data_IF_243666552496
#
_entry.id   IF_243666552496
#
_cell.length_a   1.000
_cell.length_b   1.000
_cell.length_c   1.000
_cell.angle_alpha   90.00
_cell.angle_beta   90.00
_cell.angle_gamma   90.00
#
_symmetry.space_group_name_H-M   'P 1'
#
loop_
_entity.id
_entity.type
_entity.pdbx_description
1 polymer ?
#
# COMPACT_ATOMS: atom_id res chain seq x y z
N UNK A 1 71.10 -40.52 37.22
CA UNK A 1 71.14 -39.68 38.58
C UNK A 1 70.76 -38.25 37.90
N UNK A 2 70.10 -37.54 38.91
CA UNK A 2 70.08 -35.95 39.17
C UNK A 2 69.55 -35.49 37.64
N UNK A 3 67.73 -35.11 38.07
CA UNK A 3 66.79 -34.19 37.41
C UNK A 3 66.92 -32.86 38.09
N UNK A 4 66.02 -32.33 36.41
CA UNK A 4 65.84 -30.72 36.42
C UNK A 4 65.18 -30.40 35.22
N UNK A 5 63.58 -30.10 34.93
CA UNK A 5 62.72 -29.87 35.86
C UNK A 5 61.26 -29.61 35.42
N UNK A 6 60.40 -30.11 35.12
CA UNK A 6 59.19 -29.68 34.88
C UNK A 6 58.29 -28.63 35.03
N UNK A 7 58.27 -27.84 34.17
CA UNK A 7 57.05 -26.34 34.16
C UNK A 7 56.57 -26.10 32.65
N UNK A 8 55.74 -26.85 32.36
CA UNK A 8 54.09 -26.45 33.03
C UNK A 8 53.95 -25.04 31.98
N UNK A 9 53.49 -25.63 30.62
CA UNK A 9 52.04 -24.77 29.86
C UNK A 9 51.03 -25.53 29.69
N UNK A 10 50.25 -26.07 30.25
CA UNK A 10 48.62 -26.79 29.66
C UNK A 10 47.80 -25.65 30.38
N UNK A 11 46.77 -24.95 29.78
CA UNK A 11 45.46 -25.00 29.85
C UNK A 11 44.85 -23.50 28.72
N UNK A 12 43.82 -24.75 28.08
CA UNK A 12 43.47 -24.25 27.10
C UNK A 12 41.95 -23.15 27.67
N UNK A 13 41.47 -22.44 26.97
CA UNK A 13 40.37 -22.02 27.15
C UNK A 13 39.90 -20.90 26.33
N UNK A 14 38.78 -21.73 25.14
CA UNK A 14 38.32 -21.32 23.72
C UNK A 14 37.32 -19.52 24.32
N UNK A 15 37.42 -18.40 23.54
CA UNK A 15 37.18 -17.37 23.97
C UNK A 15 35.86 -17.59 22.42
N UNK A 16 35.10 -18.33 22.95
CA UNK A 16 33.44 -18.15 22.60
C UNK A 16 32.67 -17.15 23.62
N UNK A 17 32.73 -16.16 22.69
CA UNK A 17 31.59 -15.27 23.15
C UNK A 17 31.16 -14.31 21.68
N UNK A 18 30.03 -14.75 21.45
CA UNK A 18 28.98 -14.75 21.61
C UNK A 18 28.26 -13.23 21.18
N UNK A 19 27.42 -12.72 20.27
CA UNK A 19 27.37 -12.12 19.76
C UNK A 19 26.17 -10.98 20.79
N UNK A 20 25.84 -9.82 20.56
CA UNK A 20 24.78 -9.58 19.10
C UNK A 20 25.48 -8.01 18.70
N UNK A 21 26.32 -8.25 17.29
CA UNK A 21 25.72 -7.36 16.45
C UNK A 21 24.38 -7.54 15.78
N UNK A 22 23.19 -6.34 16.80
CA UNK A 22 22.23 -6.65 16.46
C UNK A 22 22.45 -5.52 14.94
N UNK A 23 22.13 -6.37 13.36
CA UNK A 23 21.95 -5.56 12.43
C UNK A 23 20.57 -5.20 13.13
N UNK A 24 20.44 -4.13 13.46
CA UNK A 24 19.31 -3.66 13.13
C UNK A 24 19.22 -2.80 11.42
N UNK A 25 19.07 -3.89 10.56
CA UNK A 25 19.08 -3.79 9.24
C UNK A 25 17.81 -2.55 8.94
N UNK A 26 17.83 -1.59 9.24
CA UNK A 26 17.26 -0.46 9.30
C UNK A 26 18.03 0.06 7.66
N UNK A 27 17.48 -0.37 6.73
CA UNK A 27 17.43 -0.06 5.57
C UNK A 27 17.15 2.18 5.63
N UNK A 28 18.24 2.56 5.45
CA UNK A 28 18.16 4.45 5.08
C UNK A 28 17.39 4.40 3.96
N UNK A 29 16.05 4.49 3.79
CA UNK A 29 15.70 5.12 3.04
C UNK A 29 15.28 7.07 2.92
N UNK A 30 16.32 7.21 1.74
CA UNK A 30 16.54 8.76 1.87
C UNK A 30 15.04 9.86 1.30
N UNK A 31 14.90 10.42 1.64
CA UNK A 31 13.21 10.96 1.35
C UNK A 31 13.34 11.10 0.12
N UNK A 32 13.75 11.54 -0.44
CA UNK A 32 13.11 11.14 -2.32
C UNK A 32 12.73 9.76 -2.32
N UNK A 33 12.46 8.80 -1.61
CA UNK A 33 11.99 7.43 -1.72
C UNK A 33 10.55 7.72 -1.17
N UNK A 34 10.11 8.69 -0.42
CA UNK A 34 8.82 9.29 0.05
C UNK A 34 8.23 10.30 -1.34
N UNK A 35 8.99 11.15 -2.05
CA UNK A 35 7.93 11.97 -3.17
C UNK A 35 6.74 11.43 -3.38
N UNK A 36 5.41 11.78 -2.88
CA UNK A 36 4.13 11.38 -3.53
C UNK A 36 3.99 12.52 -4.53
N UNK A 37 3.53 12.25 -5.66
CA UNK A 37 2.89 13.13 -6.89
C UNK A 37 2.39 14.84 -6.32
N UNK A 38 2.00 15.74 -6.93
CA UNK A 38 1.99 16.53 -6.49
C UNK A 38 0.41 16.71 -6.30
N UNK A 39 -0.12 15.74 -7.53
CA UNK A 39 -1.46 15.96 -7.24
C UNK A 39 -2.45 15.10 -6.28
N UNK A 40 -1.76 13.94 -5.60
CA UNK A 40 -1.98 13.07 -4.54
C UNK A 40 -2.69 13.82 -3.16
N UNK A 41 -4.18 13.46 -3.21
CA UNK A 41 -4.25 14.50 -2.11
C UNK A 41 -5.46 13.52 -1.28
N UNK A 42 -5.58 12.04 -1.08
CA UNK A 42 -6.27 11.24 -0.37
C UNK A 42 -4.90 10.19 -0.92
N UNK A 43 -4.49 9.30 0.40
CA UNK A 43 -4.51 8.04 0.36
C UNK A 43 -5.09 7.08 1.57
N UNK A 44 -5.61 6.01 1.57
CA UNK A 44 -5.99 4.60 2.80
C UNK A 44 -5.80 3.65 2.50
N UNK A 45 -5.66 2.94 3.40
CA UNK A 45 -5.47 1.27 3.12
C UNK A 45 -6.49 1.01 3.72
N UNK A 46 -7.11 -0.06 3.63
CA UNK A 46 -8.87 -0.61 3.45
C UNK A 46 -8.39 -2.30 3.16
N UNK A 47 -8.99 -2.60 4.40
CA UNK A 47 -9.02 -4.40 4.17
C UNK A 47 -7.88 -4.99 3.33
N UNK A 48 -7.90 -6.15 3.48
CA UNK A 48 -7.14 -7.33 3.25
C UNK A 48 -7.63 -8.08 1.93
N UNK A 49 -6.72 -8.59 1.18
CA UNK A 49 -6.78 -9.51 -0.56
C UNK A 49 -6.12 -10.12 -0.48
N UNK A 50 -6.09 -11.18 -1.71
CA UNK A 50 -5.40 -12.63 -1.69
C UNK A 50 -5.91 -14.18 -0.68
N UNK A 51 -5.34 -14.78 -0.97
CA UNK A 51 -5.82 -15.76 0.03
C UNK A 51 -4.83 -15.61 1.53
N UNK A 52 -5.89 -16.17 2.33
CA UNK A 52 -5.33 -15.83 3.37
C UNK A 52 -4.83 -14.62 4.13
N UNK A 53 -5.44 -13.72 3.22
CA UNK A 53 -4.95 -12.06 3.58
C UNK A 53 -3.89 -11.86 3.69
N UNK A 54 -2.99 -11.94 2.69
CA UNK A 54 -1.78 -12.07 2.28
C UNK A 54 -1.53 -10.17 1.76
N UNK A 55 -2.57 -9.80 1.74
CA UNK A 55 -2.31 -8.39 1.20
C UNK A 55 -2.77 -7.23 1.29
N UNK A 56 -3.31 -5.64 1.13
CA UNK A 56 -3.53 -4.87 1.56
C UNK A 56 -3.99 -4.28 0.70
N UNK A 57 -5.78 -3.68 -0.08
CA UNK A 57 -5.76 -2.87 -0.38
C UNK A 57 -5.14 -1.10 -0.22
N UNK A 58 -4.95 -0.56 -0.76
CA UNK A 58 -4.55 0.92 -1.36
C UNK A 58 -5.14 1.40 -2.36
N UNK A 59 -6.10 3.53 -1.38
CA UNK A 59 -7.14 3.61 -2.37
C UNK A 59 -6.28 4.97 -2.71
N UNK A 60 -5.49 5.38 -3.66
CA UNK A 60 -5.23 6.61 -3.78
C UNK A 60 -6.25 7.62 -4.96
N UNK A 61 -6.63 9.07 -4.18
CA UNK A 61 -6.99 9.89 -5.17
C UNK A 61 -5.98 10.70 -5.15
N UNK A 62 -6.24 11.56 -6.47
CA UNK A 62 -5.91 12.65 -6.93
C UNK A 62 -6.67 13.75 -7.87
N UNK A 63 -6.25 14.79 -7.50
CA UNK A 63 -7.15 16.03 -8.22
C UNK A 63 -5.79 16.76 -8.88
N UNK A 64 -6.49 16.97 -10.34
CA UNK A 64 -5.22 17.87 -11.30
C UNK A 64 -6.69 18.65 -12.30
N UNK A 65 -5.95 19.54 -12.58
CA UNK A 65 -6.89 20.31 -13.49
C UNK A 65 -8.50 20.49 -13.09
N UNK A 66 -9.06 20.26 -12.40
CA UNK A 66 -10.85 20.19 -11.49
C UNK A 66 -11.38 19.16 -11.40
N UNK A 67 -10.44 18.27 -11.89
CA UNK A 67 -10.70 16.25 -12.26
C UNK A 67 -10.18 15.76 -10.95
N UNK A 68 -10.79 14.61 -10.55
CA UNK A 68 -10.37 13.42 -9.33
C UNK A 68 -10.40 12.18 -10.41
N UNK A 69 -8.86 12.09 -9.99
CA UNK A 69 -8.39 10.71 -10.75
C UNK A 69 -8.39 9.43 -9.11
N UNK A 70 -8.96 8.37 -9.14
CA UNK A 70 -8.48 7.48 -8.34
C UNK A 70 -8.03 5.85 -9.17
N UNK A 71 -7.44 5.57 -7.70
CA UNK A 71 -6.48 4.06 -8.65
C UNK A 71 -7.25 3.14 -7.34
N UNK A 72 -6.80 2.23 -7.57
CA UNK A 72 -7.02 0.88 -6.63
C UNK A 72 -6.06 -0.01 -6.78
N UNK A 73 -5.28 -0.12 -5.50
CA UNK A 73 -3.80 -1.08 -5.61
C UNK A 73 -4.29 -2.04 -4.92
N UNK A 74 -3.95 -3.34 -5.15
CA UNK A 74 -3.91 -4.82 -4.49
C UNK A 74 -2.40 -4.24 -3.89
N UNK A 75 -2.10 -4.59 -2.95
CA UNK A 75 -0.34 -4.01 -2.20
C UNK A 75 0.12 -5.12 -1.27
N UNK A 76 0.90 -5.94 -1.91
CA UNK A 76 1.42 -7.10 -1.09
C UNK A 76 2.90 -6.43 -0.81
N UNK A 77 3.79 -7.46 0.56
CA UNK A 77 4.77 -7.28 0.91
C UNK A 77 5.89 -8.05 0.14
N UNK A 78 6.93 -7.30 -0.01
CA UNK A 78 7.73 -8.29 -1.07
C UNK A 78 8.61 -9.04 -0.04
N UNK A 79 9.96 -9.46 0.01
CA UNK A 79 10.62 -10.43 0.25
C UNK A 79 11.64 -9.79 1.48
N UNK A 80 11.38 -8.86 1.74
CA UNK A 80 11.77 -7.62 2.52
C UNK A 80 10.90 -7.25 3.31
N UNK A 81 9.79 -7.86 3.05
CA UNK A 81 8.61 -6.75 4.12
C UNK A 81 7.83 -5.59 3.40
N UNK A 82 8.54 -5.12 2.55
CA UNK A 82 8.16 -3.80 2.14
C UNK A 82 6.93 -3.57 1.54
N UNK A 83 5.76 -3.24 1.28
CA UNK A 83 4.81 -2.75 0.94
C UNK A 83 4.68 -2.42 -0.67
N UNK A 84 4.58 -2.89 -1.80
CA UNK A 84 4.57 -2.86 -3.20
C UNK A 84 3.15 -2.88 -3.98
N UNK A 85 2.65 -2.23 -4.73
CA UNK A 85 1.83 -2.38 -5.47
C UNK A 85 2.10 -3.82 -6.65
N UNK A 86 1.10 -4.57 -6.56
CA UNK A 86 1.56 -5.92 -6.87
C UNK A 86 0.24 -5.91 -8.35
N UNK A 87 -0.42 -4.78 -7.98
CA UNK A 87 -1.32 -4.63 -9.68
C UNK A 87 -2.04 -3.54 -8.72
N UNK A 88 -2.14 -2.17 -10.27
CA UNK A 88 -2.70 -1.02 -9.83
C UNK A 88 -4.02 -0.63 -11.19
N UNK A 89 -4.76 -0.44 -10.83
CA UNK A 89 -6.29 -0.39 -11.27
C UNK A 89 -6.98 1.65 -11.42
N UNK A 90 -6.78 2.06 -12.68
CA UNK A 90 -7.33 3.10 -12.50
C UNK A 90 -8.86 2.69 -12.80
N UNK A 91 -9.76 3.75 -11.87
CA UNK A 91 -11.24 3.72 -12.23
C UNK A 91 -11.54 4.61 -13.92
N UNK A 92 -11.79 4.02 -14.61
CA UNK A 92 -11.49 4.38 -16.01
C UNK A 92 -12.92 5.47 -15.71
N UNK A 93 -13.74 5.01 -15.67
CA UNK A 93 -14.97 6.22 -15.63
C UNK A 93 -14.24 7.10 -14.82
N UNK A 94 -13.98 7.54 -14.29
CA UNK A 94 -13.34 9.21 -13.37
C UNK A 94 -11.80 8.98 -13.77
N UNK A 95 -10.91 8.47 -14.83
CA UNK A 95 -9.54 8.90 -14.67
C UNK A 95 -10.18 8.63 -16.59
N UNK A 96 -10.46 9.99 -16.93
CA UNK A 96 -10.96 10.27 -18.79
C UNK A 96 -10.79 11.75 -19.21
N UNK A 97 -9.63 11.84 -19.87
CA UNK A 97 -10.20 12.93 -20.07
C UNK A 97 -11.42 14.50 -20.66
N UNK A 98 -12.35 13.56 -20.16
CA UNK A 98 -13.56 14.29 -20.77
C UNK A 98 -14.54 14.03 -19.61
N UNK A 99 -14.09 13.60 -18.24
CA UNK A 99 -14.74 13.27 -16.96
C UNK A 99 -15.29 14.45 -16.28
N UNK A 100 -14.58 15.47 -16.13
CA UNK A 100 -15.01 16.78 -15.25
C UNK A 100 -15.65 16.36 -14.15
N UNK A 101 -15.13 15.28 -13.37
CA UNK A 101 -16.22 14.85 -12.49
C UNK A 101 -15.21 14.97 -11.09
N UNK A 102 -15.43 15.88 -10.09
CA UNK A 102 -14.74 16.09 -9.10
C UNK A 102 -15.43 15.12 -7.87
N UNK A 103 -14.79 14.63 -7.08
CA UNK A 103 -15.16 13.75 -5.71
C UNK A 103 -14.75 14.26 -4.57
N UNK A 104 -15.72 14.40 -3.92
CA UNK A 104 -15.51 14.56 -1.81
C UNK A 104 -16.19 13.49 -1.12
N UNK A 105 -16.14 13.46 0.21
CA UNK A 105 -16.45 12.74 1.19
C UNK A 105 -15.99 11.17 0.80
N UNK A 106 -14.84 10.98 0.22
CA UNK A 106 -14.52 9.84 -0.27
C UNK A 106 -14.38 8.92 1.00
N UNK A 107 -14.78 7.80 1.14
CA UNK A 107 -14.98 6.50 2.29
C UNK A 107 -14.37 4.85 2.11
N UNK A 108 -13.69 4.18 2.42
CA UNK A 108 -13.43 3.11 1.54
C UNK A 108 -13.93 2.06 2.96
N UNK A 109 -14.53 1.09 2.72
CA UNK A 109 -15.34 0.16 3.50
C UNK A 109 -14.42 -1.25 3.52
N UNK A 110 -14.22 -1.93 4.20
CA UNK A 110 -13.56 -3.62 3.70
C UNK A 110 -15.22 -4.55 4.21
N UNK A 111 -15.05 -5.52 3.27
CA UNK A 111 -16.56 -6.51 3.07
C UNK A 111 -15.44 -7.38 2.55
N UNK A 112 -16.31 -9.25 2.96
CA UNK A 112 -15.66 -10.31 2.73
C UNK A 112 -15.49 -10.56 1.50
N UNK A 113 -15.88 -9.78 0.50
CA UNK A 113 -15.58 -10.04 -1.05
C UNK A 113 -14.54 -9.15 -1.36
N UNK A 114 -13.71 -8.38 -0.95
CA UNK A 114 -12.73 -6.97 -1.39
C UNK A 114 -13.38 -5.61 -0.53
N UNK A 115 -13.40 -5.04 -1.24
CA UNK A 115 -13.48 -3.30 -0.35
C UNK A 115 -14.72 -3.01 -1.60
N UNK A 116 -15.30 -1.62 -0.66
CA UNK A 116 -16.31 -0.51 -1.15
C UNK A 116 -16.16 0.53 -1.18
N UNK A 117 -15.62 1.55 -2.36
CA UNK A 117 -15.88 2.75 -2.07
C UNK A 117 -16.42 3.38 -2.22
N UNK A 118 -17.15 4.45 -1.75
CA UNK A 118 -18.05 5.68 -1.90
C UNK A 118 -17.87 7.20 -2.09
N UNK A 119 -18.34 7.94 -2.75
CA UNK A 119 -17.49 9.10 -2.77
C UNK A 119 -18.93 10.15 -3.24
N UNK A 120 -19.16 11.06 -2.81
CA UNK A 120 -20.03 12.62 -3.46
C UNK A 120 -19.12 12.48 -4.96
N UNK A 121 -19.96 12.88 -5.84
CA UNK A 121 -19.53 13.11 -7.27
C UNK A 121 -19.68 14.73 -7.27
N UNK A 122 -19.58 15.64 -8.18
CA UNK A 122 -20.15 17.13 -8.35
C UNK A 122 -19.30 16.65 -10.07
N UNK A 123 -20.08 17.03 -10.86
CA UNK A 123 -19.94 17.00 -11.92
C UNK A 123 -19.49 18.62 -13.30
N UNK A 124 -18.71 18.59 -13.86
CA UNK A 124 -19.19 20.22 -14.76
C UNK A 124 -20.07 20.01 -15.83
N UNK A 125 -20.22 18.53 -16.00
CA UNK A 125 -21.69 18.47 -16.86
C UNK A 125 -22.87 18.76 -16.57
N UNK A 126 -23.75 19.13 -17.11
CA UNK A 126 -25.10 19.11 -16.84
C UNK A 126 -26.04 17.50 -16.17
N UNK A 127 -25.64 16.39 -15.54
CA UNK A 127 -25.31 15.40 -15.17
C UNK A 127 -25.35 15.41 -13.80
N UNK A 128 -26.57 14.52 -13.70
CA UNK A 128 -27.23 14.37 -12.27
C UNK A 128 -26.25 13.68 -11.51
N UNK A 129 -24.97 13.61 -12.05
CA UNK A 129 -24.13 12.16 -10.99
C UNK A 129 -24.22 13.07 -9.78
N UNK A 130 -24.43 12.48 -8.74
CA UNK A 130 -24.31 13.29 -7.33
C UNK A 130 -23.58 11.93 -6.17
N UNK A 131 -23.35 11.11 -6.14
CA UNK A 131 -22.63 9.68 -5.80
C UNK A 131 -21.98 8.44 -6.46
N UNK A 132 -21.04 8.02 -6.24
CA UNK A 132 -20.40 6.83 -6.57
C UNK A 132 -19.94 5.82 -5.67
N UNK A 133 -20.50 4.60 -6.65
CA UNK A 133 -19.98 3.29 -5.62
C UNK A 133 -19.19 2.45 -6.58
N UNK A 134 -18.43 1.68 -5.94
CA UNK A 134 -17.06 0.84 -6.62
C UNK A 134 -16.84 0.11 -6.01
N UNK A 135 -17.24 -1.17 -6.32
CA UNK A 135 -17.17 -2.42 -5.60
C UNK A 135 -15.43 -2.89 -6.38
N UNK A 136 -14.70 -3.44 -5.42
CA UNK A 136 -13.71 -3.90 -5.82
C UNK A 136 -13.51 -5.59 -4.91
N UNK A 137 -12.88 -6.50 -6.22
CA UNK A 137 -13.07 -8.09 -5.81
C UNK A 137 -11.61 -8.44 -5.35
N UNK A 138 -12.16 -9.51 -4.88
CA UNK A 138 -10.56 -10.24 -4.69
C UNK A 138 -9.48 -10.24 -5.54
N UNK A 139 -10.30 -10.82 -6.92
CA UNK A 139 -9.36 -10.57 -8.03
C UNK A 139 -8.55 -9.55 -8.49
N UNK A 140 -7.36 -9.20 -8.37
CA UNK A 140 -6.69 -7.80 -8.70
C UNK A 140 -7.03 -7.78 -10.60
N UNK A 141 -7.44 -6.28 -10.35
CA UNK A 141 -8.05 -5.87 -11.68
C UNK A 141 -9.16 -5.51 -12.09
N UNK A 142 -9.99 -6.52 -10.84
CA UNK A 142 -11.77 -6.41 -11.15
C UNK A 142 -12.08 -5.56 -10.43
N UNK A 143 -13.47 -4.33 -10.66
CA UNK A 143 -14.37 -3.24 -10.26
C UNK A 143 -15.67 -3.36 -11.00
N UNK A 144 -16.33 -2.69 -10.11
CA UNK A 144 -17.75 -2.67 -10.55
C UNK A 144 -18.04 -1.11 -10.24
N UNK A 145 -18.22 -0.48 -11.04
CA UNK A 145 -18.87 0.86 -10.87
C UNK A 145 -19.99 1.34 -11.27
N UNK A 146 -21.11 2.13 -10.25
CA UNK A 146 -22.09 2.29 -10.27
C UNK A 146 -22.35 3.75 -9.80
N UNK A 147 -22.52 4.64 -10.89
CA UNK A 147 -23.57 5.72 -10.33
C UNK A 147 -24.86 5.79 -9.65
N UNK A 148 -24.75 7.02 -9.10
CA UNK A 148 -26.09 7.37 -8.49
C UNK A 148 -26.34 8.65 -9.07
N UNK A 149 -27.12 8.97 -9.73
CA UNK A 149 -27.72 10.34 -10.41
C UNK A 149 -29.05 10.86 -9.53
N UNK A 150 -29.15 12.66 -9.45
CA UNK A 150 -30.42 13.10 -9.19
C UNK A 150 -31.73 12.20 -10.08
N UNK A 151 -32.96 12.29 -9.40
CA UNK A 151 -33.89 12.10 -10.03
C UNK A 151 -34.34 13.24 -11.23
#
# INVERSE_FOLDING_TARGET
MTATGLRAACLAALLVLGGPGAHALGSDYGYDSFKTPDAVTWVQLCGAWGPNHQGTYRVVHAEQYAQSFLYVQWMARDANGSLQAAHTVAIAELDNDHAEIALSDLTCRATPRGIVLTAKADSGHDDKLRRVTIEVGPAPGQYRFRPQRTR
#
